data_IF_203299292228
#
_entry.id   IF_203299292228
#
_cell.length_a   1.000
_cell.length_b   1.000
_cell.length_c   1.000
_cell.angle_alpha   90.00
_cell.angle_beta   90.00
_cell.angle_gamma   90.00
#
_symmetry.space_group_name_H-M   'P 1'
#
loop_
_entity.id
_entity.type
_entity.pdbx_description
1 polymer ?
#
# COMPACT_ATOMS: atom_id res chain seq x y z
N UNK A 1 -16.74 -0.14 11.13
CA UNK A 1 -17.00 1.38 11.68
C UNK A 1 -17.63 2.23 10.30
N UNK A 2 -16.57 2.39 9.55
CA UNK A 2 -16.86 3.70 8.28
C UNK A 2 -18.44 3.19 7.19
N UNK A 3 -18.60 4.03 6.56
CA UNK A 3 -19.58 3.97 5.42
C UNK A 3 -19.16 3.24 4.49
N UNK A 4 -20.12 2.49 2.98
CA UNK A 4 -19.72 1.73 2.33
C UNK A 4 -19.14 2.64 1.25
N UNK A 5 -18.33 4.01 1.45
CA UNK A 5 -18.01 4.80 0.29
C UNK A 5 -16.76 5.27 0.96
N UNK A 6 -16.15 4.65 2.25
CA UNK A 6 -14.85 5.09 3.01
C UNK A 6 -13.98 3.62 2.86
N UNK A 7 -13.16 3.51 1.93
CA UNK A 7 -12.44 2.38 1.87
C UNK A 7 -11.45 2.54 3.23
N UNK A 8 -11.31 1.17 3.79
CA UNK A 8 -10.58 1.08 5.19
C UNK A 8 -10.68 -0.03 5.68
N UNK A 9 -10.28 -0.55 6.69
CA UNK A 9 -10.42 -1.68 7.68
C UNK A 9 -9.58 -1.57 8.61
N UNK A 10 -9.72 -2.97 9.37
CA UNK A 10 -8.95 -3.11 10.55
C UNK A 10 -8.01 -4.67 10.63
N UNK A 11 -7.13 -4.68 11.80
CA UNK A 11 -6.48 -5.51 12.06
C UNK A 11 -6.69 -5.76 13.57
N UNK A 12 -5.81 -6.94 13.88
CA UNK A 12 -5.84 -7.14 15.34
C UNK A 12 -4.78 -8.62 15.27
N UNK A 13 -3.82 -8.20 15.97
CA UNK A 13 -2.72 -9.82 16.09
C UNK A 13 -2.60 -9.73 17.70
N UNK A 14 -2.50 -10.83 18.23
CA UNK A 14 -2.11 -11.33 19.27
C UNK A 14 -0.75 -12.48 19.32
N UNK A 15 0.20 -11.49 20.15
CA UNK A 15 1.68 -11.43 19.89
C UNK A 15 2.37 -12.12 21.10
N UNK A 16 3.24 -12.59 21.26
CA UNK A 16 3.59 -13.16 22.87
C UNK A 16 3.93 -11.69 24.23
N UNK A 17 3.74 -12.38 24.60
CA UNK A 17 3.80 -11.69 26.55
C UNK A 17 2.36 -10.96 26.71
N UNK A 18 1.15 -11.42 26.15
CA UNK A 18 -0.14 -10.89 26.20
C UNK A 18 -0.29 -9.71 25.77
N UNK A 19 0.62 -9.49 24.49
CA UNK A 19 0.39 -8.42 23.50
C UNK A 19 -0.64 -8.23 22.40
N UNK A 20 -1.23 -7.15 22.47
CA UNK A 20 -2.13 -7.33 21.63
C UNK A 20 -1.69 -5.77 20.20
N UNK A 21 -1.79 -6.29 18.95
CA UNK A 21 -1.53 -5.21 18.07
C UNK A 21 -3.07 -5.13 17.41
N UNK A 22 -3.14 -3.41 17.38
CA UNK A 22 -4.87 -3.37 17.21
C UNK A 22 -4.30 -2.15 16.38
N UNK A 23 -4.58 -2.23 14.86
CA UNK A 23 -4.64 -1.13 13.81
C UNK A 23 -6.26 -0.78 12.76
N UNK A 24 -6.28 0.54 12.58
CA UNK A 24 -7.59 1.22 11.95
C UNK A 24 -6.82 1.80 10.49
N UNK A 25 -7.28 1.66 9.37
CA UNK A 25 -6.76 1.87 7.83
C UNK A 25 -7.97 2.68 7.94
N UNK A 26 -7.57 3.92 7.41
CA UNK A 26 -8.96 4.58 6.91
C UNK A 26 -7.69 4.89 5.22
N UNK A 27 -8.64 5.40 4.32
CA UNK A 27 -8.58 5.50 3.16
C UNK A 27 -8.25 7.14 2.84
N UNK A 28 -7.54 7.95 2.70
CA UNK A 28 -7.61 9.32 2.85
C UNK A 28 -8.23 10.05 1.77
N UNK A 29 -9.12 9.67 0.69
CA UNK A 29 -10.01 10.24 -0.02
C UNK A 29 -11.40 10.27 0.61
N UNK A 30 -11.63 10.17 1.66
CA UNK A 30 -13.20 9.87 2.35
C UNK A 30 -13.45 11.52 2.02
N UNK A 31 -14.57 11.62 1.74
CA UNK A 31 -15.57 12.38 1.67
C UNK A 31 -16.16 13.68 2.60
N UNK A 32 -16.09 13.00 3.45
CA UNK A 32 -16.46 13.78 5.05
C UNK A 32 -15.20 14.84 5.65
N UNK A 33 -15.42 15.77 5.26
CA UNK A 33 -14.00 16.44 5.93
C UNK A 33 -14.21 16.65 7.30
N UNK A 34 -15.16 16.43 8.47
CA UNK A 34 -15.14 16.34 9.89
C UNK A 34 -14.30 14.48 10.26
N UNK A 35 -14.67 13.56 8.80
CA UNK A 35 -13.70 12.26 9.70
C UNK A 35 -12.43 12.70 10.10
N UNK A 36 -12.36 12.31 11.44
CA UNK A 36 -11.08 12.12 12.09
C UNK A 36 -10.47 10.94 11.75
N UNK A 37 -9.67 10.47 11.30
CA UNK A 37 -8.82 8.77 11.63
C UNK A 37 -8.97 8.07 12.71
N UNK A 38 -8.42 9.57 13.91
CA UNK A 38 -8.03 9.06 15.29
C UNK A 38 -9.27 8.74 16.01
N UNK A 39 -10.26 9.63 15.51
CA UNK A 39 -11.52 9.08 16.11
C UNK A 39 -12.52 8.15 15.92
N UNK A 40 -12.04 7.22 14.39
CA UNK A 40 -12.69 6.55 14.29
C UNK A 40 -11.73 4.83 14.31
N UNK A 41 -10.85 5.31 14.96
CA UNK A 41 -9.86 4.06 15.96
C UNK A 41 -10.43 4.26 17.09
N UNK A 42 -10.55 5.20 17.86
CA UNK A 42 -11.35 5.19 18.96
C UNK A 42 -12.68 4.70 19.09
N UNK A 43 -13.47 5.05 18.02
CA UNK A 43 -14.70 4.24 18.12
C UNK A 43 -14.82 2.60 17.87
N UNK A 44 -13.88 2.35 16.88
CA UNK A 44 -13.73 1.02 16.69
C UNK A 44 -13.15 0.08 18.39
N UNK A 45 -12.22 0.75 19.08
CA UNK A 45 -12.17 0.62 20.26
C UNK A 45 -13.45 -0.07 21.10
N UNK A 46 -14.17 0.36 20.96
CA UNK A 46 -15.61 0.69 21.43
C UNK A 46 -16.54 -0.30 21.28
N UNK A 47 -15.94 -0.90 19.95
CA UNK A 47 -17.17 -2.03 19.75
C UNK A 47 -16.82 -3.29 20.48
N UNK A 48 -17.77 -3.87 20.85
CA UNK A 48 -18.39 -4.88 22.13
C UNK A 48 -16.87 -6.02 21.88
N UNK A 49 -17.47 -6.49 20.44
CA UNK A 49 -16.11 -7.78 20.54
C UNK A 49 -14.81 -7.33 20.32
N UNK A 50 -14.02 -6.32 19.85
CA UNK A 50 -13.12 -5.37 20.78
C UNK A 50 -12.31 -5.37 21.95
N UNK A 51 -13.29 -4.55 22.41
CA UNK A 51 -13.45 -3.62 23.87
C UNK A 51 -12.89 -5.32 24.84
N UNK A 52 -13.63 -6.34 24.42
CA UNK A 52 -13.78 -7.54 25.50
C UNK A 52 -12.15 -8.22 25.31
N UNK A 53 -11.31 -7.92 24.55
CA UNK A 53 -10.00 -8.13 23.78
C UNK A 53 -8.98 -7.18 24.88
N UNK A 54 -9.20 -6.14 24.77
CA UNK A 54 -8.04 -5.07 24.98
C UNK A 54 -8.67 -4.49 26.44
N UNK A 55 -10.12 -4.98 27.52
CA UNK A 55 -10.13 -4.23 28.12
C UNK A 55 -9.19 -4.67 29.59
N UNK A 56 -9.02 -3.67 30.70
CA UNK A 56 -7.91 -3.87 31.62
C UNK A 56 -6.45 -4.01 31.10
N UNK A 57 -6.23 -3.85 29.51
CA UNK A 57 -4.61 -3.64 29.23
C UNK A 57 -4.35 -2.44 29.31
N UNK A 58 -3.06 -1.99 29.39
CA UNK A 58 -2.95 -0.51 29.69
C UNK A 58 -2.13 -0.68 27.77
N UNK A 59 -1.94 0.75 27.44
CA UNK A 59 -1.28 1.47 25.81
C UNK A 59 0.27 0.65 26.23
N UNK A 60 0.40 0.60 25.55
CA UNK A 60 2.55 0.58 26.00
C UNK A 60 3.13 1.51 24.24
N UNK A 61 2.62 1.33 23.35
CA UNK A 61 2.62 1.40 22.52
C UNK A 61 1.82 2.73 21.19
N UNK A 62 2.27 3.54 20.64
CA UNK A 62 1.27 4.01 19.78
C UNK A 62 2.04 4.93 18.38
N UNK A 63 1.28 4.24 17.13
CA UNK A 63 2.01 5.27 15.74
C UNK A 63 0.86 5.54 14.93
N UNK A 64 1.37 6.38 13.74
CA UNK A 64 0.32 6.22 12.95
C UNK A 64 1.22 6.15 11.53
N UNK A 65 0.88 6.34 10.54
CA UNK A 65 1.70 6.52 8.91
C UNK A 65 0.91 6.42 7.88
N UNK A 66 1.30 7.37 6.97
CA UNK A 66 0.30 7.51 5.46
C UNK A 66 1.21 6.77 4.68
N UNK A 67 0.28 5.84 3.85
CA UNK A 67 0.85 4.59 2.94
C UNK A 67 0.49 5.29 1.50
N UNK A 68 1.49 5.17 0.44
CA UNK A 68 1.08 4.95 -0.68
C UNK A 68 0.58 3.80 -1.60
N UNK A 69 -0.92 4.19 -1.64
CA UNK A 69 -1.50 2.83 -2.52
C UNK A 69 -2.18 3.56 -3.94
N UNK A 70 -1.51 4.18 -4.63
CA UNK A 70 -2.10 4.57 -5.61
C UNK A 70 -1.88 3.63 -7.02
N UNK A 71 -0.85 2.64 -6.75
CA UNK A 71 -0.40 1.34 -7.58
C UNK A 71 0.43 1.71 -9.00
N UNK A 72 1.10 1.17 -9.67
CA UNK A 72 1.53 1.39 -10.90
C UNK A 72 1.65 2.83 -11.27
N UNK A 73 0.03 3.12 -11.56
CA UNK A 73 -0.09 4.72 -12.01
C UNK A 73 0.26 5.83 -11.01
N UNK A 74 0.42 5.47 -10.29
CA UNK A 74 1.25 6.73 -8.97
C UNK A 74 2.58 6.62 -8.89
N UNK A 75 3.34 6.36 -9.58
CA UNK A 75 4.76 5.81 -9.46
C UNK A 75 5.03 7.40 -9.73
N UNK A 76 5.72 8.18 -8.66
CA UNK A 76 6.16 9.42 -9.38
C UNK A 76 7.66 9.07 -10.08
N UNK A 77 8.29 9.87 -10.77
CA UNK A 77 10.02 10.10 -11.21
C UNK A 77 10.62 9.50 -10.18
N UNK A 78 11.21 8.15 -9.91
CA UNK A 78 12.00 7.94 -9.09
C UNK A 78 13.57 7.76 -8.44
N UNK A 79 13.68 8.91 -8.92
CA UNK A 79 14.99 9.16 -9.20
C UNK A 79 15.47 11.29 -9.13
N UNK A 80 16.41 11.75 -9.07
CA UNK A 80 16.95 13.10 -9.05
C UNK A 80 18.39 12.95 -9.09
N UNK A 81 19.20 14.04 -9.45
CA UNK A 81 20.91 14.40 -9.13
C UNK A 81 20.72 14.34 -7.78
N UNK A 82 21.53 13.13 -7.08
CA UNK A 82 22.20 13.30 -5.83
C UNK A 82 20.77 11.96 -4.88
N UNK A 83 19.84 11.98 -5.72
CA UNK A 83 18.65 11.17 -4.74
C UNK A 83 17.94 10.27 -5.49
N UNK A 84 17.48 9.38 -4.40
CA UNK A 84 16.40 7.83 -4.68
C UNK A 84 15.28 7.93 -4.25
N UNK A 85 14.21 7.11 -4.62
CA UNK A 85 13.02 7.40 -4.24
C UNK A 85 13.08 5.77 -3.64
N UNK A 86 12.58 5.26 -3.06
CA UNK A 86 12.60 3.76 -2.48
C UNK A 86 11.05 3.33 -1.78
N UNK A 87 10.71 2.36 -2.00
CA UNK A 87 9.95 1.94 -1.04
C UNK A 87 8.42 1.84 -0.99
N UNK A 88 7.95 2.41 -0.22
CA UNK A 88 6.67 2.81 0.57
C UNK A 88 6.46 4.40 -0.22
N UNK A 89 7.63 5.36 0.20
CA UNK A 89 7.61 6.33 -0.34
C UNK A 89 7.60 6.94 -1.62
N UNK A 90 8.40 5.93 -2.20
CA UNK A 90 7.87 5.93 -3.95
C UNK A 90 6.41 5.01 -4.44
N UNK A 91 5.78 4.48 -3.60
CA UNK A 91 4.68 3.94 -3.93
C UNK A 91 4.74 2.51 -4.26
N UNK A 92 5.14 1.72 -4.11
CA UNK A 92 6.06 0.25 -4.56
C UNK A 92 4.93 -0.62 -3.79
N UNK A 93 3.77 -0.02 -2.96
CA UNK A 93 3.52 -1.48 -2.19
C UNK A 93 2.20 -2.34 -3.25
N UNK A 94 1.92 -3.35 -3.03
CA UNK A 94 1.00 -3.86 -3.72
C UNK A 94 -0.65 -3.63 -2.92
N UNK A 95 -1.52 -2.55 -3.19
CA UNK A 95 -2.74 -2.43 -2.87
C UNK A 95 -3.52 -3.87 -2.40
N UNK A 96 -3.97 -4.91 -3.54
CA UNK A 96 -4.77 -5.79 -3.60
C UNK A 96 -3.89 -7.24 -2.52
N UNK A 97 -3.03 -6.84 -2.03
CA UNK A 97 -2.33 -8.08 -1.12
C UNK A 97 -1.87 -7.62 0.17
N UNK A 98 -2.14 -6.27 0.00
CA UNK A 98 -1.82 -4.87 1.24
C UNK A 98 -0.52 -5.36 1.64
N UNK A 99 0.52 -5.72 0.75
CA UNK A 99 1.90 -5.98 1.64
C UNK A 99 2.81 -5.45 0.26
N UNK A 100 4.04 -4.69 1.18
CA UNK A 100 4.87 -3.12 0.81
C UNK A 100 6.37 -3.54 1.40
N UNK A 101 6.55 -4.59 2.15
CA UNK A 101 7.66 -4.88 2.43
C UNK A 101 8.76 -5.57 1.97
N UNK A 102 8.62 -6.97 1.13
CA UNK A 102 9.07 -7.23 0.09
C UNK A 102 9.83 -6.32 -0.80
N UNK A 103 8.68 -5.25 -1.77
CA UNK A 103 8.82 -4.46 -2.27
C UNK A 103 9.37 -3.15 -2.37
N UNK A 104 9.67 -2.54 -1.20
CA UNK A 104 10.18 -1.66 -0.52
C UNK A 104 11.73 -2.50 -0.31
N UNK A 105 12.05 -3.75 0.22
CA UNK A 105 13.39 -4.23 0.13
C UNK A 105 14.03 -4.84 -1.20
N UNK A 106 13.45 -4.71 -2.19
CA UNK A 106 13.73 -5.00 -3.46
C UNK A 106 13.93 -3.48 -3.73
N UNK A 107 13.05 -2.83 -4.03
CA UNK A 107 13.54 -1.50 -4.58
C UNK A 107 14.66 -0.69 -3.66
N UNK A 108 15.32 -1.06 -2.94
CA UNK A 108 16.48 -0.49 -1.90
C UNK A 108 17.17 -1.41 -2.39
N UNK A 109 17.43 -2.43 -2.89
CA UNK A 109 18.56 -2.97 -3.19
C UNK A 109 18.87 -2.93 -4.96
N UNK A 110 17.91 -2.53 -5.28
CA UNK A 110 18.00 -2.13 -7.15
C UNK A 110 18.93 -0.59 -6.52
N UNK A 111 18.25 0.02 -5.61
CA UNK A 111 19.13 1.42 -5.53
C UNK A 111 20.06 1.44 -5.31
N UNK A 112 20.72 0.49 -4.01
CA UNK A 112 22.04 0.21 -3.91
C UNK A 112 23.40 -0.01 -4.90
N UNK A 113 22.54 -0.94 -5.55
CA UNK A 113 22.89 -1.53 -7.06
C UNK A 113 23.36 -0.11 -8.16
N UNK A 114 22.51 0.65 -8.16
CA UNK A 114 22.49 1.76 -8.76
C UNK A 114 23.34 2.68 -8.10
N UNK A 115 23.76 3.03 -7.46
CA UNK A 115 24.16 4.05 -6.55
C UNK A 115 25.79 3.77 -6.54
N UNK A 116 26.12 2.43 -6.21
CA UNK A 116 27.17 1.48 -6.21
C UNK A 116 28.20 2.05 -7.86
N UNK A 117 27.39 1.59 -9.23
CA UNK A 117 27.76 1.75 -10.53
C UNK A 117 28.15 3.21 -10.33
N UNK A 118 26.69 4.01 -9.99
CA UNK A 118 27.36 5.57 -9.83
C UNK A 118 28.68 6.33 -9.55
N UNK A 119 28.87 5.48 -8.44
CA UNK A 119 29.82 6.19 -7.76
C UNK A 119 31.44 5.39 -8.25
N UNK A 120 30.97 4.41 -8.70
CA UNK A 120 32.36 3.71 -9.76
C UNK A 120 32.36 3.99 -11.03
N UNK A 121 31.50 3.82 -11.72
CA UNK A 121 31.67 3.84 -13.39
C UNK A 121 31.05 5.03 -13.60
N UNK A 122 30.58 6.09 -12.92
CA UNK A 122 29.85 7.25 -13.19
C UNK A 122 28.79 7.58 -13.89
N UNK A 123 27.63 6.39 -13.84
CA UNK A 123 26.42 6.58 -14.35
C UNK A 123 25.66 7.37 -14.32
N UNK A 124 24.67 7.59 -14.87
CA UNK A 124 23.37 8.34 -14.35
C UNK A 124 22.56 7.63 -13.42
N UNK A 125 22.08 8.15 -12.42
CA UNK A 125 21.12 7.78 -11.62
C UNK A 125 19.97 7.29 -12.31
N UNK A 126 19.18 8.09 -13.22
CA UNK A 126 18.24 7.53 -14.08
C UNK A 126 18.36 5.88 -14.66
N UNK A 127 19.34 4.97 -14.15
CA UNK A 127 19.22 3.38 -14.76
C UNK A 127 18.72 2.54 -13.23
N UNK A 128 18.49 3.40 -12.23
CA UNK A 128 17.54 3.12 -11.62
C UNK A 128 16.03 2.81 -12.01
N UNK A 129 15.54 3.70 -12.77
CA UNK A 129 14.35 3.59 -13.09
C UNK A 129 14.00 2.24 -14.52
N UNK A 130 15.12 2.15 -14.90
CA UNK A 130 15.39 1.33 -15.87
C UNK A 130 15.54 -0.45 -15.34
N UNK A 131 16.34 -0.46 -14.24
CA UNK A 131 16.09 -1.77 -13.26
C UNK A 131 15.07 -1.82 -12.55
N UNK A 132 14.40 -0.81 -12.37
CA UNK A 132 13.00 -1.00 -11.74
C UNK A 132 12.32 -1.65 -12.67
N UNK A 133 12.09 -0.96 -13.88
CA UNK A 133 10.68 -1.53 -14.92
C UNK A 133 11.30 -2.61 -15.59
N UNK A 134 12.48 -3.16 -15.24
CA UNK A 134 12.83 -4.94 -14.97
C UNK A 134 12.99 -5.69 -14.05
N UNK A 135 12.16 -4.97 -12.77
CA UNK A 135 12.55 -5.81 -12.13
C UNK A 135 11.17 -6.50 -11.69
N UNK A 136 10.80 -7.59 -11.37
CA UNK A 136 9.77 -8.19 -10.45
C UNK A 136 8.68 -7.59 -10.20
N UNK A 137 9.16 -6.49 -9.42
CA UNK A 137 8.92 -5.46 -8.77
C UNK A 137 7.33 -4.57 -9.84
N UNK A 138 7.98 -4.10 -10.47
CA UNK A 138 7.46 -3.95 -11.56
C UNK A 138 6.32 -4.77 -12.30
N UNK A 139 6.12 -5.66 -12.22
CA UNK A 139 5.50 -6.68 -13.03
C UNK A 139 4.48 -7.19 -12.48
N UNK A 140 5.08 -6.99 -10.60
CA UNK A 140 3.95 -7.43 -9.81
C UNK A 140 2.49 -6.02 -9.63
N UNK A 141 3.58 -5.09 -9.90
CA UNK A 141 2.68 -3.92 -9.78
C UNK A 141 1.29 -3.60 -10.81
N UNK A 142 2.56 -3.80 -12.28
CA UNK A 142 1.41 -4.06 -13.40
C UNK A 142 0.32 -5.42 -13.22
N UNK A 143 0.52 -6.36 -12.90
CA UNK A 143 -0.75 -6.96 -12.70
C UNK A 143 -1.78 -6.99 -12.01
N UNK A 144 -1.12 -6.03 -10.98
CA UNK A 144 -2.44 -5.47 -9.48
C UNK A 144 -2.58 -3.68 -10.29
N UNK A 145 -2.55 -3.43 -11.49
CA UNK A 145 -2.51 -1.87 -11.66
C UNK A 145 -4.14 -1.67 -12.02
N UNK A 146 -5.00 -3.17 -12.44
CA UNK A 146 -6.43 -2.53 -12.39
C UNK A 146 -7.45 -2.53 -11.40
N UNK A 147 -6.95 -3.38 -10.78
CA UNK A 147 -7.92 -3.52 -9.17
C UNK A 147 -8.36 -2.49 -8.47
N UNK A 148 -7.42 -1.26 -7.57
CA UNK A 148 -7.86 -0.45 -7.39
C UNK A 148 -8.76 0.78 -8.03
N UNK A 149 -8.76 0.81 -9.48
CA UNK A 149 -9.62 1.71 -10.13
C UNK A 149 -10.63 1.04 -10.59
N UNK A 150 -10.94 -0.21 -11.08
CA UNK A 150 -12.65 -0.98 -10.90
C UNK A 150 -12.80 -0.89 -9.47
N UNK A 151 -12.81 -0.33 -8.43
CA UNK A 151 -13.90 -0.34 -7.39
C UNK A 151 -14.65 1.24 -7.39
N UNK A 152 -13.85 2.14 -8.19
CA UNK A 152 -14.42 3.09 -8.55
C UNK A 152 -16.18 3.06 -9.64
N UNK A 153 -15.87 1.80 -10.20
CA UNK A 153 -17.68 1.52 -10.18
C UNK A 153 -18.33 1.11 -9.39
N UNK A 154 -18.12 1.04 -7.89
CA UNK A 154 -18.95 0.42 -6.94
C UNK A 154 -17.99 -0.90 -6.21
N UNK A 155 -18.56 -1.30 -5.43
CA UNK A 155 -17.90 -2.25 -4.83
C UNK A 155 -18.34 -3.61 -5.70
N UNK A 156 -19.52 -4.08 -6.22
CA UNK A 156 -19.96 -5.32 -6.89
C UNK A 156 -19.18 -5.40 -7.89
N UNK A 157 -19.58 -4.39 -9.10
CA UNK A 157 -18.78 -4.32 -10.57
C UNK A 157 -17.32 -4.41 -10.34
N UNK A 158 -16.21 -3.69 -9.39
CA UNK A 158 -15.17 -3.67 -9.03
C UNK A 158 -14.73 -5.29 -8.74
N UNK A 159 -15.56 -5.92 -7.76
CA UNK A 159 -15.37 -7.31 -7.37
C UNK A 159 -15.60 -8.12 -8.46
N UNK A 160 -16.37 -8.13 -9.28
CA UNK A 160 -16.82 -9.06 -10.87
C UNK A 160 -15.28 -8.99 -11.76
N UNK A 161 -15.24 -7.36 -12.04
CA UNK A 161 -14.14 -6.77 -13.05
C UNK A 161 -12.76 -7.25 -11.94
N UNK A 162 -12.32 -7.49 -10.95
CA UNK A 162 -11.37 -7.87 -10.59
C UNK A 162 -10.98 -9.24 -10.43
N UNK A 163 -12.31 -10.28 -9.99
CA UNK A 163 -12.32 -11.77 -10.15
C UNK A 163 -11.73 -12.01 -11.94
N UNK A 164 -12.69 -11.62 -12.79
CA UNK A 164 -11.82 -11.56 -13.62
C UNK A 164 -10.40 -11.85 -14.22
N UNK A 165 -9.75 -10.28 -14.34
CA UNK A 165 -8.82 -9.43 -14.67
C UNK A 165 -7.65 -10.61 -13.74
N UNK A 166 -7.84 -11.14 -12.34
CA UNK A 166 -6.74 -11.75 -11.75
C UNK A 166 -6.95 -13.10 -11.85
N UNK A 167 -8.15 -13.60 -11.81
CA UNK A 167 -8.26 -15.16 -12.19
C UNK A 167 -8.10 -15.67 -13.56
N UNK A 168 -8.67 -15.02 -14.31
CA UNK A 168 -8.36 -15.26 -15.75
C UNK A 168 -7.53 -14.89 -16.97
N UNK A 169 -7.30 -13.53 -16.77
CA UNK A 169 -6.13 -12.62 -17.49
C UNK A 169 -4.78 -12.47 -16.86
N UNK A 170 -5.14 -12.65 -15.00
CA UNK A 170 -3.83 -12.89 -14.29
C UNK A 170 -2.93 -11.69 -14.43
N UNK A 171 -4.03 -10.38 -14.39
CA UNK A 171 -3.61 -9.29 -14.75
C UNK A 171 -2.85 -8.20 -15.62
N UNK A 172 -3.17 -9.47 -17.18
CA UNK A 172 -2.29 -9.22 -18.49
C UNK A 172 -3.62 -8.73 -19.21
N UNK A 173 -4.48 -8.09 -19.05
CA UNK A 173 -5.76 -6.71 -19.76
C UNK A 173 -4.82 -6.16 -20.89
N UNK A 174 -5.08 -5.84 -22.11
CA UNK A 174 -3.99 -5.11 -22.50
C UNK A 174 -4.69 -3.75 -22.42
N UNK A 175 -4.82 -3.00 -20.91
CA UNK A 175 -5.18 -1.96 -20.84
C UNK A 175 -5.35 -1.21 -19.61
N UNK A 176 -4.85 -0.59 -19.32
CA UNK A 176 -4.64 0.36 -18.05
C UNK A 176 -6.27 1.23 -17.59
N UNK A 177 -6.67 0.77 -16.60
CA UNK A 177 -7.71 1.90 -15.85
C UNK A 177 -7.52 3.30 -15.18
N UNK A 178 -7.84 4.25 -15.85
CA UNK A 178 -7.67 5.11 -15.00
C UNK A 178 -8.04 5.62 -13.56
N UNK A 179 -7.60 6.31 -12.68
CA UNK A 179 -7.75 6.41 -11.37
C UNK A 179 -8.41 7.88 -11.32
#
# INVERSE_FOLDING_TARGET
>A
PLDNNTYGGSFMYHAENKQVFLGYVIGLDYKNPHLSPFDEFQRFKTHPAIKKIIEGGKRISYGARALIEGGLQSLPKMFMPGALLIGCDAGTLNMPKIKGSHTAMKSGMIAAETINEHLKENKDLSIYEDKFKKSWIYEELHQARNVKPSFSWGLILGIIFTGIDQILFRGKLPFTLRH
#
